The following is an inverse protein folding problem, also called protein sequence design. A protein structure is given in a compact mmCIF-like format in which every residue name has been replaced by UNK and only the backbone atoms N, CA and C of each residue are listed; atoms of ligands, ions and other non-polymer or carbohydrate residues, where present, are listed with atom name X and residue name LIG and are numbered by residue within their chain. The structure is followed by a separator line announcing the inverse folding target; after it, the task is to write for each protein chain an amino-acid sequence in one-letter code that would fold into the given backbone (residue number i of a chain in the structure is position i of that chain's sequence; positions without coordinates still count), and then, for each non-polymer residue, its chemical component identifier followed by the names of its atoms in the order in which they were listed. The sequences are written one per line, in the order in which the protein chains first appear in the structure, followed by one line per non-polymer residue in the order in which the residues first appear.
data_IF_724112351439
#
_entry.id   IF_724112351439
#
_cell.length_a   1.000
_cell.length_b   1.000
_cell.length_c   1.000
_cell.angle_alpha   90.00
_cell.angle_beta   90.00
_cell.angle_gamma   90.00
#
_symmetry.space_group_name_H-M   'P 1'
#
loop_
_entity.id
_entity.type
_entity.pdbx_description
1 polymer ?
#
# COMPACT_ATOMS: atom_id res chain seq x y z
N UNK A 1 0.52 4.10 -16.75
CA UNK A 1 -0.37 4.77 -15.50
C UNK A 1 0.18 6.50 -15.92
N UNK A 2 -0.72 7.80 -15.89
CA UNK A 2 0.06 8.88 -16.33
C UNK A 2 0.00 9.38 -15.06
N UNK A 3 -0.79 9.97 -14.34
CA UNK A 3 -0.82 10.21 -12.86
C UNK A 3 -1.73 10.03 -11.72
N UNK A 4 -1.59 9.88 -10.49
CA UNK A 4 -2.31 9.15 -9.56
C UNK A 4 -1.38 8.45 -8.78
N UNK A 5 -2.43 7.77 -7.67
CA UNK A 5 -2.02 7.28 -6.79
C UNK A 5 -2.45 5.53 -6.94
N UNK A 6 -1.35 4.45 -6.73
CA UNK A 6 -1.27 3.47 -6.92
C UNK A 6 -1.56 2.75 -5.32
N UNK A 7 -2.46 1.92 -4.83
CA UNK A 7 -2.08 1.42 -3.42
C UNK A 7 -1.57 -0.14 -3.53
N UNK A 8 -1.12 -0.47 -3.03
CA UNK A 8 -0.67 -2.18 -2.97
C UNK A 8 -0.16 -2.54 -1.47
N UNK A 9 -1.39 -3.85 -1.49
CA UNK A 9 -1.26 -4.63 -0.18
C UNK A 9 0.26 -5.37 0.16
N UNK A 10 0.94 -5.16 1.24
CA UNK A 10 2.42 -5.43 0.78
C UNK A 10 2.44 -6.18 2.07
N UNK A 11 3.28 -7.08 2.63
CA UNK A 11 4.17 -7.90 3.17
C UNK A 11 5.40 -6.65 4.16
N UNK A 12 5.80 -7.03 5.37
CA UNK A 12 6.70 -6.71 5.92
C UNK A 12 6.73 -5.11 6.13
N UNK A 13 7.59 -4.52 6.01
CA UNK A 13 7.64 -3.15 6.02
C UNK A 13 7.25 -2.20 4.47
N UNK A 14 6.45 -3.12 3.55
CA UNK A 14 5.91 -2.50 1.94
C UNK A 14 7.33 -2.15 1.59
N UNK A 15 7.40 -1.21 0.29
CA UNK A 15 8.26 -0.36 -0.69
C UNK A 15 7.88 -0.82 -1.81
N UNK A 16 8.82 -0.45 -2.64
CA UNK A 16 8.87 -1.01 -4.10
C UNK A 16 9.48 -2.22 -4.48
N UNK A 17 10.14 -2.82 -3.80
CA UNK A 17 10.76 -4.23 -3.28
C UNK A 17 10.32 -4.72 -2.40
N UNK A 18 9.06 -4.37 -1.75
CA UNK A 18 8.12 -5.55 -1.14
C UNK A 18 7.56 -6.16 -2.14
N UNK A 19 7.31 -7.68 -1.07
CA UNK A 19 6.19 -8.56 -1.01
C UNK A 19 5.13 -8.22 -0.79
N UNK A 20 4.20 -8.14 -2.63
CA UNK A 20 2.58 -8.08 -1.88
C UNK A 20 1.81 -9.39 -1.53
N UNK A 21 1.21 -8.80 -0.61
CA UNK A 21 0.32 -9.84 0.22
C UNK A 21 -0.61 -10.10 -0.87
N UNK A 22 -1.25 -11.55 -0.15
CA UNK A 22 -2.29 -12.38 -1.27
C UNK A 22 -3.15 -11.96 -0.48
N UNK A 23 -3.95 -11.52 0.83
CA UNK A 23 -4.83 -11.31 1.21
C UNK A 23 -4.90 -9.46 1.52
N UNK A 24 -5.81 -9.13 0.67
CA UNK A 24 -6.16 -7.14 0.94
C UNK A 24 -6.10 -6.68 2.49
N UNK A 25 -6.99 -7.60 3.14
CA UNK A 25 -7.61 -7.23 4.63
C UNK A 25 -6.40 -7.42 5.50
N UNK A 26 -5.38 -8.13 4.90
CA UNK A 26 -4.92 -8.53 6.07
C UNK A 26 -3.15 -8.60 6.09
N UNK A 27 -2.92 -7.30 4.99
CA UNK A 27 -1.58 -7.00 4.92
C UNK A 27 -0.71 -6.51 6.64
N UNK A 28 0.38 -6.63 6.73
CA UNK A 28 0.98 -6.08 7.30
C UNK A 28 1.12 -4.27 7.32
N UNK A 29 1.34 -3.60 6.14
CA UNK A 29 1.48 -2.58 5.59
C UNK A 29 0.94 -2.65 4.16
N UNK A 30 0.26 -1.34 3.83
CA UNK A 30 -0.22 -0.89 2.74
C UNK A 30 1.16 0.62 1.93
N UNK A 31 1.37 -0.37 0.69
CA UNK A 31 2.49 0.61 0.02
C UNK A 31 1.98 1.37 -1.37
N UNK A 32 1.90 2.61 -0.87
CA UNK A 32 1.63 3.87 -2.05
C UNK A 32 2.49 4.65 -2.95
N UNK A 33 2.08 4.27 -4.39
CA UNK A 33 2.87 4.76 -5.05
C UNK A 33 2.30 6.35 -6.26
N UNK A 34 2.92 6.89 -5.92
CA UNK A 34 2.64 8.29 -6.20
C UNK A 34 3.18 8.58 -7.67
N UNK A 35 2.34 8.73 -8.94
CA UNK A 35 2.69 8.68 -9.89
C UNK A 35 2.61 9.68 -11.16
N UNK A 36 3.33 10.82 -11.85
CA UNK A 36 3.18 12.01 -12.11
C UNK A 36 3.93 12.13 -13.60
N UNK A 37 3.25 12.10 -14.64
CA UNK A 37 3.69 12.25 -16.08
C UNK A 37 4.65 10.51 -16.17
N UNK A 38 3.57 9.09 -15.65
CA UNK A 38 4.48 8.38 -16.16
C UNK A 38 5.86 7.70 -15.08
N UNK A 39 5.96 8.92 -14.23
CA UNK A 39 7.31 8.64 -13.44
C UNK A 39 7.21 8.24 -11.76
N UNK A 40 7.43 7.67 -11.13
CA UNK A 40 7.71 7.59 -9.45
C UNK A 40 8.16 9.01 -8.92
N UNK A 41 7.35 9.44 -8.14
CA UNK A 41 7.21 10.85 -7.47
C UNK A 41 7.54 10.41 -5.69
N UNK A 42 6.85 9.54 -5.38
CA UNK A 42 6.77 9.05 -4.16
C UNK A 42 6.53 8.51 -3.65
N UNK A 43 7.31 7.10 -2.94
CA UNK A 43 6.78 5.70 -2.26
C UNK A 43 6.81 6.13 -0.85
N UNK A 44 5.19 5.66 -0.36
CA UNK A 44 5.45 5.84 1.03
C UNK A 44 4.39 4.40 2.07
N UNK A 45 4.77 4.30 3.31
CA UNK A 45 4.19 2.48 3.54
C UNK A 45 3.06 3.22 4.85
N UNK A 46 2.06 2.48 4.98
CA UNK A 46 1.12 3.39 5.70
C UNK A 46 1.01 1.61 6.72
N UNK A 47 1.24 1.26 7.60
CA UNK A 47 0.67 0.19 8.53
C UNK A 47 -0.87 -0.07 8.01
N UNK A 48 -1.41 -1.46 8.35
CA UNK A 48 -2.73 -1.61 7.79
C UNK A 48 -3.07 -2.12 9.33
N UNK A 49 -4.27 -0.98 9.91
CA UNK A 49 -5.33 -1.09 11.11
C UNK A 49 -5.15 -2.41 11.46
N UNK A 50 -5.24 -3.04 12.37
CA UNK A 50 -5.94 -4.63 12.63
C UNK A 50 -7.11 -4.70 12.03
N UNK A 51 -7.67 -5.38 11.64
CA UNK A 51 -8.88 -5.33 11.47
C UNK A 51 -9.74 -6.15 12.20
N UNK A 52 -10.28 -5.42 13.34
CA UNK A 52 -10.80 -5.65 14.62
C UNK A 52 -12.54 -5.25 13.74
N UNK A 53 -13.44 -6.78 14.42
CA UNK A 53 -14.41 -6.61 14.08
C UNK A 53 -15.39 -5.46 14.74
N UNK A 54 -15.61 -4.91 13.80
CA UNK A 54 -16.43 -3.39 14.14
C UNK A 54 -15.58 -2.20 13.87
N UNK A 55 -14.16 -1.65 13.05
CA UNK A 55 -13.23 -1.31 13.15
C UNK A 55 -13.51 -0.23 12.32
N UNK A 56 -14.29 -0.16 11.58
CA UNK A 56 -15.11 1.06 10.48
C UNK A 56 -15.85 1.88 11.41
N UNK A 57 -15.20 2.82 11.86
CA UNK A 57 -16.13 4.05 12.58
C UNK A 57 -15.68 5.14 11.34
#
# INVERSE_FOLDING_TARGET
MQDGRIAIPSMGTGGLDGERSGHFGHCDVFTFVDVEGGEIKQVTTIPNQSHVQGGCM
#
